data_IF_499524244627
#
_entry.id   IF_499524244627
#
_cell.length_a   1.000
_cell.length_b   1.000
_cell.length_c   1.000
_cell.angle_alpha   90.00
_cell.angle_beta   90.00
_cell.angle_gamma   90.00
#
_symmetry.space_group_name_H-M   'P 1'
#
loop_
_entity.id
_entity.type
_entity.pdbx_description
1 polymer ?
#
# COMPACT_ATOMS: atom_id res chain seq x y z
N UNK A 1 -13.67 2.45 -13.60
CA UNK A 1 -14.20 1.73 -12.36
C UNK A 1 -14.41 0.06 -13.02
N UNK A 2 -13.99 -0.96 -12.11
CA UNK A 2 -14.55 -2.38 -12.35
C UNK A 2 -16.04 -2.48 -11.79
N UNK A 3 -16.80 -3.00 -12.73
CA UNK A 3 -18.40 -3.50 -12.27
C UNK A 3 -17.96 -5.19 -12.33
N UNK A 4 -18.45 -5.74 -10.95
CA UNK A 4 -18.70 -7.45 -10.98
C UNK A 4 -20.19 -7.56 -10.86
N UNK A 5 -20.62 -8.61 -11.59
CA UNK A 5 -22.06 -9.24 -11.63
C UNK A 5 -22.17 -10.29 -11.08
N UNK A 6 -23.15 -10.38 -9.90
CA UNK A 6 -23.43 -12.03 -9.56
C UNK A 6 -24.71 -12.25 -9.37
N UNK A 7 -25.37 -13.10 -9.55
CA UNK A 7 -26.55 -13.75 -8.93
C UNK A 7 -26.24 -13.93 -7.09
N UNK A 8 -27.85 -13.65 -6.23
CA UNK A 8 -27.78 -13.81 -5.40
C UNK A 8 -29.15 -14.86 -5.25
N UNK A 9 -28.98 -16.05 -4.52
CA UNK A 9 -30.72 -16.95 -4.03
C UNK A 9 -31.68 -15.66 -3.09
N UNK A 10 -32.54 -15.81 -4.31
CA UNK A 10 -34.06 -14.82 -2.84
C UNK A 10 -35.05 -15.35 -2.97
N UNK A 11 -35.45 -15.71 -1.95
CA UNK A 11 -37.50 -16.46 -1.79
C UNK A 11 -38.04 -15.30 -1.87
N UNK A 12 -37.96 -14.30 -1.84
CA UNK A 12 -38.83 -12.76 -1.98
C UNK A 12 -38.84 -12.50 -3.58
N UNK A 13 -37.47 -12.87 -4.43
CA UNK A 13 -37.60 -12.54 -5.69
C UNK A 13 -38.60 -13.11 -6.84
N UNK A 14 -38.81 -12.66 -7.95
CA UNK A 14 -39.76 -13.33 -8.98
C UNK A 14 -38.64 -13.65 -9.86
N UNK A 15 -38.54 -15.20 -9.87
CA UNK A 15 -37.68 -16.59 -10.58
C UNK A 15 -36.43 -16.33 -9.27
N UNK A 16 -36.49 -16.34 -7.96
CA UNK A 16 -35.68 -16.75 -7.05
C UNK A 16 -34.23 -16.75 -7.11
N UNK A 17 -34.18 -15.01 -7.36
CA UNK A 17 -32.31 -14.67 -7.62
C UNK A 17 -32.62 -13.29 -8.15
N UNK A 18 -31.87 -12.38 -7.66
CA UNK A 18 -31.60 -11.13 -7.33
C UNK A 18 -30.01 -10.57 -8.08
N UNK A 19 -30.07 -9.89 -8.73
CA UNK A 19 -29.13 -9.98 -9.69
C UNK A 19 -28.41 -8.56 -9.16
N UNK A 20 -27.32 -8.59 -8.79
CA UNK A 20 -26.34 -7.93 -7.82
C UNK A 20 -25.65 -7.10 -8.98
N UNK A 21 -24.77 -5.98 -8.70
CA UNK A 21 -23.46 -5.30 -9.19
C UNK A 21 -22.99 -4.44 -7.92
N UNK A 22 -21.48 -4.79 -7.95
CA UNK A 22 -20.46 -4.29 -7.16
C UNK A 22 -19.32 -3.53 -8.14
N UNK A 23 -19.99 -1.94 -7.95
CA UNK A 23 -18.85 -1.12 -8.58
C UNK A 23 -17.89 -0.79 -7.71
N UNK A 24 -16.54 -0.66 -8.39
CA UNK A 24 -15.20 -0.82 -7.21
C UNK A 24 -14.99 0.53 -8.56
N UNK A 25 -14.78 1.48 -7.84
CA UNK A 25 -14.43 2.90 -8.25
C UNK A 25 -13.17 3.49 -7.62
N UNK A 26 -11.69 3.07 -8.48
CA UNK A 26 -10.58 3.89 -8.31
C UNK A 26 -10.14 4.72 -9.18
N UNK A 27 -9.89 6.09 -8.13
CA UNK A 27 -9.15 7.47 -8.12
C UNK A 27 -7.79 7.12 -9.49
N UNK A 28 -6.88 6.31 -9.65
CA UNK A 28 -5.38 5.49 -10.78
C UNK A 28 -6.56 4.57 -11.78
N UNK A 29 -5.91 4.33 -12.98
CA UNK A 29 -5.36 3.63 -13.50
C UNK A 29 -4.72 2.25 -13.16
N UNK A 30 -4.92 1.43 -12.98
CA UNK A 30 -4.37 -0.16 -12.26
C UNK A 30 -4.12 -1.16 -13.41
N UNK A 31 -3.18 -1.71 -13.47
CA UNK A 31 -2.78 -2.73 -13.77
C UNK A 31 -3.39 -3.92 -14.21
N UNK A 32 -3.09 -5.12 -14.83
CA UNK A 32 -3.48 -6.63 -14.80
C UNK A 32 -3.57 -6.67 -13.75
N UNK A 33 -2.59 -7.02 -13.19
CA UNK A 33 -2.36 -7.95 -12.12
C UNK A 33 -2.95 -7.25 -11.06
N UNK A 34 -3.41 -6.40 -10.69
CA UNK A 34 -4.67 -5.95 -9.62
C UNK A 34 -5.51 -5.94 -9.70
N UNK A 35 -6.01 -5.82 -11.26
CA UNK A 35 -7.38 -6.36 -11.69
C UNK A 35 -7.80 -7.53 -11.26
N UNK A 36 -6.95 -8.37 -11.40
CA UNK A 36 -7.14 -10.09 -10.87
C UNK A 36 -7.45 -10.38 -9.68
N UNK A 37 -6.77 -9.42 -8.67
CA UNK A 37 -6.62 -9.31 -7.17
C UNK A 37 -8.06 -8.62 -6.52
N UNK A 38 -8.15 -7.82 -7.70
CA UNK A 38 -10.01 -7.25 -7.24
C UNK A 38 -10.61 -7.71 -7.48
N UNK A 39 -11.10 -8.74 -8.77
CA UNK A 39 -11.66 -9.65 -8.82
C UNK A 39 -11.85 -11.29 -8.32
N UNK A 40 -10.52 -11.47 -7.54
CA UNK A 40 -10.68 -12.30 -7.04
C UNK A 40 -11.39 -12.20 -5.41
N UNK A 41 -11.33 -10.77 -4.92
CA UNK A 41 -11.96 -10.57 -4.12
C UNK A 41 -13.45 -9.92 -3.93
N UNK A 42 -13.96 -9.72 -5.01
CA UNK A 42 -14.82 -9.72 -5.31
C UNK A 42 -15.88 -11.06 -5.28
N UNK A 43 -15.25 -11.89 -6.37
CA UNK A 43 -15.48 -13.11 -5.95
C UNK A 43 -15.91 -13.78 -4.53
N UNK A 44 -14.65 -13.52 -3.84
CA UNK A 44 -14.72 -13.84 -2.16
C UNK A 44 -15.89 -13.66 -1.54
N UNK A 45 -15.83 -12.19 -1.88
CA UNK A 45 -16.74 -11.43 -1.57
C UNK A 45 -18.64 -12.05 -1.62
N UNK A 46 -19.08 -12.66 -2.69
CA UNK A 46 -20.24 -13.09 -3.39
C UNK A 46 -20.24 -14.36 -2.79
N UNK A 47 -18.77 -15.45 -2.58
CA UNK A 47 -18.96 -16.24 -1.85
C UNK A 47 -19.81 -16.06 -0.54
N UNK A 48 -18.71 -15.37 -0.01
CA UNK A 48 -19.19 -14.44 1.34
C UNK A 48 -20.83 -14.45 1.41
N UNK A 49 -21.30 -13.71 0.62
CA UNK A 49 -23.24 -13.32 0.70
C UNK A 49 -23.56 -14.76 0.01
N UNK A 50 -23.59 -15.49 -0.51
CA UNK A 50 -24.61 -16.53 -1.16
C UNK A 50 -24.32 -17.53 -0.02
N UNK A 51 -23.56 -17.53 0.91
CA UNK A 51 -23.34 -18.68 2.00
C UNK A 51 -23.54 -17.93 3.30
N UNK A 52 -24.52 -16.97 3.35
CA UNK A 52 -24.98 -15.99 4.23
C UNK A 52 -26.29 -16.32 4.40
N UNK A 53 -27.14 -16.76 5.05
CA UNK A 53 -28.52 -17.59 5.28
C UNK A 53 -29.39 -16.06 4.92
N UNK A 54 -30.58 -16.03 4.51
CA UNK A 54 -31.04 -15.25 4.60
C UNK A 54 -30.63 -14.13 4.17
N UNK A 55 -29.00 -13.81 3.43
CA UNK A 55 -28.74 -12.36 3.15
C UNK A 55 -29.54 -11.55 1.99
N UNK A 56 -30.13 -11.75 1.40
CA UNK A 56 -31.26 -11.41 0.59
C UNK A 56 -32.38 -10.35 1.55
N UNK A 57 -32.47 -10.76 2.14
CA UNK A 57 -34.05 -9.96 3.30
C UNK A 57 -33.45 -8.62 3.50
N UNK A 58 -31.84 -8.59 3.57
CA UNK A 58 -31.35 -6.90 3.58
C UNK A 58 -31.46 -5.89 2.58
N UNK A 59 -31.91 -6.54 1.15
CA UNK A 59 -31.87 -5.77 0.07
C UNK A 59 -33.53 -4.94 -0.13
N UNK A 60 -34.37 -5.45 1.47
CA UNK A 60 -35.44 -4.51 1.43
C UNK A 60 -35.77 -4.06 2.14
N UNK A 61 -34.44 -3.46 3.14
CA UNK A 61 -34.78 -2.92 4.41
C UNK A 61 -35.59 -1.10 3.86
N UNK A 62 -35.81 -0.59 2.87
CA UNK A 62 -36.63 0.42 2.53
C UNK A 62 -38.18 0.12 2.31
N UNK A 63 -38.28 -1.00 2.25
CA UNK A 63 -39.60 -1.60 1.73
C UNK A 63 -40.63 -2.13 2.77
N UNK A 64 -40.06 -1.32 4.58
CA UNK A 64 -40.91 -2.06 5.55
C UNK A 64 -42.10 -1.69 5.87
N UNK A 65 -42.97 -1.34 5.24
CA UNK A 65 -44.14 -0.97 5.63
C UNK A 65 -44.96 -2.27 4.70
N UNK A 66 -44.56 -2.96 3.87
CA UNK A 66 -44.86 -4.10 2.98
C UNK A 66 -44.71 -5.48 4.18
N UNK A 67 -43.71 -5.46 5.27
CA UNK A 67 -43.64 -6.81 5.87
C UNK A 67 -44.13 -6.69 7.55
N UNK A 68 -44.06 -7.82 7.83
CA UNK A 68 -44.70 -7.66 9.70
C UNK A 68 -43.58 -7.75 10.60
N UNK A 69 -44.27 -6.76 11.69
CA UNK A 69 -42.45 -6.51 12.86
C UNK A 69 -41.52 -7.39 13.07
N UNK A 70 -42.00 -8.79 12.94
CA UNK A 70 -41.21 -9.73 13.29
C UNK A 70 -40.10 -9.50 12.07
N UNK A 71 -40.78 -9.60 10.91
CA UNK A 71 -39.85 -9.50 9.89
C UNK A 71 -38.81 -8.36 9.53
N UNK A 72 -39.52 -7.21 9.95
CA UNK A 72 -38.92 -6.06 9.97
C UNK A 72 -38.00 -5.86 10.63
N UNK A 73 -37.86 -7.02 11.70
CA UNK A 73 -36.88 -6.89 12.86
C UNK A 73 -35.20 -8.10 12.34
N UNK A 74 -35.58 -9.13 11.59
CA UNK A 74 -34.81 -9.90 10.88
C UNK A 74 -34.55 -9.02 9.33
N UNK A 75 -34.70 -7.63 8.73
CA UNK A 75 -34.11 -7.54 7.81
C UNK A 75 -33.33 -6.36 8.33
N UNK A 76 -33.48 -5.71 9.70
CA UNK A 76 -32.32 -4.73 9.45
C UNK A 76 -31.36 -5.62 10.72
N UNK A 77 -31.66 -6.60 11.65
CA UNK A 77 -30.42 -7.50 11.48
C UNK A 77 -29.49 -7.41 10.92
N UNK A 78 -30.21 -8.29 9.41
CA UNK A 78 -29.09 -9.05 8.25
C UNK A 78 -28.25 -7.97 7.61
N UNK A 79 -29.42 -6.58 7.58
CA UNK A 79 -28.76 -5.40 6.93
C UNK A 79 -27.44 -4.96 7.77
N UNK A 80 -27.44 -4.67 8.81
CA UNK A 80 -26.55 -4.98 9.94
C UNK A 80 -25.30 -5.37 9.55
N UNK A 81 -25.31 -6.92 9.62
CA UNK A 81 -24.53 -7.91 8.79
C UNK A 81 -23.96 -7.67 7.81
N UNK A 82 -24.77 -6.83 6.64
CA UNK A 82 -23.97 -6.53 5.39
C UNK A 82 -23.26 -5.53 5.22
N UNK A 83 -23.94 -4.53 6.24
CA UNK A 83 -22.91 -3.40 6.32
C UNK A 83 -21.52 -3.65 6.83
N UNK A 84 -21.52 -4.60 7.67
CA UNK A 84 -20.17 -5.24 8.36
C UNK A 84 -19.35 -5.89 7.41
N UNK A 85 -20.21 -6.79 6.28
CA UNK A 85 -19.59 -7.31 5.50
C UNK A 85 -18.68 -6.42 4.31
N UNK A 86 -19.84 -5.50 3.86
CA UNK A 86 -19.43 -4.24 2.60
C UNK A 86 -18.13 -3.65 3.64
N UNK A 87 -17.86 -3.46 4.98
CA UNK A 87 -16.62 -2.89 5.61
C UNK A 87 -15.60 -3.19 5.60
N UNK A 88 -15.68 -4.66 5.60
CA UNK A 88 -14.41 -5.78 5.48
C UNK A 88 -14.34 -5.77 4.14
N UNK A 89 -15.04 -5.90 3.08
CA UNK A 89 -14.50 -6.02 1.69
C UNK A 89 -13.96 -4.72 1.54
N UNK A 90 -14.66 -3.67 2.07
CA UNK A 90 -14.21 -2.34 1.29
C UNK A 90 -12.45 -2.23 1.56
N UNK A 91 -11.60 -2.38 3.47
CA UNK A 91 -10.93 -2.54 3.83
C UNK A 91 -9.62 -3.54 3.23
N UNK A 92 -9.98 -4.54 2.43
CA UNK A 92 -9.37 -5.15 1.80
C UNK A 92 -9.01 -4.70 0.56
N UNK A 93 -10.43 -4.36 -0.37
CA UNK A 93 -9.77 -2.95 -1.66
C UNK A 93 -8.52 -1.88 -1.30
N UNK A 94 -9.42 -1.21 -0.20
CA UNK A 94 -8.18 -0.34 0.19
C UNK A 94 -6.27 -1.24 0.47
N UNK A 95 -6.25 -2.06 1.29
CA UNK A 95 -5.04 -2.52 1.10
C UNK A 95 -4.84 -2.88 -0.16
N UNK A 96 -5.37 -3.66 -0.70
CA UNK A 96 -4.97 -3.87 -2.20
C UNK A 96 -4.41 -2.50 -3.45
N UNK A 97 -5.24 -1.56 -3.28
CA UNK A 97 -4.94 -0.14 -3.79
C UNK A 97 -3.73 0.29 -2.91
N UNK A 98 -3.93 0.41 -1.62
CA UNK A 98 -2.67 0.83 -0.83
C UNK A 98 -1.22 0.21 -0.83
N UNK A 99 -0.67 -1.50 -1.73
CA UNK A 99 0.05 -2.01 -1.80
C UNK A 99 1.03 -1.64 -1.04
N UNK A 100 0.89 -2.06 0.13
CA UNK A 100 2.34 -1.71 1.02
C UNK A 100 3.40 -1.99 0.15
N UNK A 101 4.33 -0.60 -0.12
CA UNK A 101 5.52 -1.09 -0.02
C UNK A 101 6.05 -2.05 0.29
N UNK A 102 6.16 -2.68 -0.13
CA UNK A 102 7.69 -3.69 0.74
C UNK A 102 8.56 -2.70 0.72
N UNK A 103 9.09 -2.76 2.12
CA UNK A 103 9.65 -1.64 2.78
C UNK A 103 11.43 -1.74 1.98
N UNK A 104 11.19 -1.16 0.69
CA UNK A 104 12.93 -1.96 -0.13
C UNK A 104 13.60 -1.12 0.70
N UNK A 105 14.64 -2.15 1.31
CA UNK A 105 15.77 -1.66 1.53
C UNK A 105 16.28 -1.23 0.35
N UNK A 106 16.73 -0.21 -0.61
CA UNK A 106 17.87 -0.21 -1.27
C UNK A 106 19.12 0.07 -0.63
N UNK A 107 20.16 -0.90 -1.20
CA UNK A 107 21.88 -0.59 -0.63
C UNK A 107 22.19 -0.46 -2.20
N UNK A 108 23.25 0.63 -2.21
CA UNK A 108 23.87 1.33 -3.21
C UNK A 108 25.20 1.47 -2.59
N UNK A 109 26.56 0.86 -3.44
CA UNK A 109 27.84 0.66 -3.59
C UNK A 109 28.51 2.00 -4.36
N UNK A 110 29.30 3.04 -3.78
CA UNK A 110 29.75 3.82 -4.15
C UNK A 110 31.00 3.49 -4.36
N UNK A 111 31.72 3.57 -5.78
CA UNK A 111 33.39 3.48 -5.87
C UNK A 111 33.96 5.14 -4.79
N UNK A 112 34.89 4.79 -4.18
CA UNK A 112 35.79 5.95 -3.58
C UNK A 112 37.34 6.28 -3.66
N UNK A 113 37.68 6.71 -3.52
CA UNK A 113 39.34 6.88 -3.34
C UNK A 113 39.92 6.38 -1.99
N UNK A 114 39.13 6.91 -0.81
CA UNK A 114 39.62 7.47 0.71
C UNK A 114 38.13 7.05 1.38
N UNK A 115 38.35 6.28 2.26
CA UNK A 115 37.55 6.09 3.54
C UNK A 115 36.56 7.54 3.50
N UNK A 116 35.43 7.17 3.80
CA UNK A 116 34.76 8.91 4.06
C UNK A 116 34.64 9.45 5.58
N UNK A 117 35.40 10.80 5.63
CA UNK A 117 35.28 11.39 7.24
C UNK A 117 33.39 11.88 7.05
N UNK A 118 32.86 10.47 7.97
CA UNK A 118 31.59 10.92 8.39
C UNK A 118 31.52 12.25 9.50
N UNK A 119 32.28 12.46 10.35
CA UNK A 119 32.10 13.65 11.22
C UNK A 119 32.54 14.81 10.26
N UNK A 120 33.21 15.47 9.18
CA UNK A 120 33.45 16.10 8.49
C UNK A 120 32.13 16.29 7.59
N UNK A 121 31.16 15.48 7.22
CA UNK A 121 30.23 15.08 6.29
C UNK A 121 29.03 15.86 7.24
N UNK A 122 29.15 15.31 8.21
CA UNK A 122 27.98 15.92 9.21
C UNK A 122 27.94 17.14 9.70
N UNK A 123 29.19 17.45 9.91
CA UNK A 123 29.02 19.08 10.67
C UNK A 123 28.78 20.01 8.89
N UNK A 124 28.96 19.38 8.03
CA UNK A 124 28.74 20.37 6.69
C UNK A 124 27.08 20.09 6.29
N UNK A 125 26.80 18.82 5.87
CA UNK A 125 25.28 18.85 5.55
C UNK A 125 24.18 18.94 6.69
N UNK A 126 23.17 20.43 6.36
CA UNK A 126 22.52 20.52 7.28
C UNK A 126 21.43 19.06 7.23
N UNK A 127 21.02 19.12 8.75
CA UNK A 127 20.44 17.80 9.26
C UNK A 127 21.11 16.27 9.09
N UNK A 128 22.55 16.30 8.76
CA UNK A 128 22.65 15.29 9.24
C UNK A 128 23.29 14.57 9.90
N UNK A 129 23.15 13.37 10.73
CA UNK A 129 23.23 13.31 12.07
C UNK A 129 24.37 11.81 11.92
N UNK A 130 25.40 12.03 12.95
CA UNK A 130 26.07 10.80 12.90
C UNK A 130 26.66 11.27 14.47
N UNK A 131 26.61 9.67 14.77
CA UNK A 131 27.59 9.84 16.53
C UNK A 131 28.00 8.21 16.47
N UNK A 132 29.25 7.80 16.36
CA UNK A 132 30.14 6.45 15.88
C UNK A 132 29.67 5.59 17.19
N UNK A 133 29.77 6.16 18.52
CA UNK A 133 29.32 5.16 19.55
C UNK A 133 28.11 4.72 19.67
N UNK A 134 26.84 5.63 19.05
CA UNK A 134 25.41 5.17 19.21
C UNK A 134 25.71 3.95 17.55
N UNK A 135 25.68 4.48 16.75
CA UNK A 135 25.70 3.72 15.21
C UNK A 135 26.50 4.06 14.24
N UNK A 136 27.21 3.51 13.44
CA UNK A 136 28.51 3.33 13.00
C UNK A 136 27.81 4.09 11.23
N UNK A 137 27.06 4.36 11.47
CA UNK A 137 26.53 5.18 9.71
C UNK A 137 25.96 6.45 9.87
N UNK A 138 26.12 7.22 9.09
CA UNK A 138 25.72 9.32 9.13
C UNK A 138 24.23 8.77 8.76
N UNK A 139 23.46 9.68 9.47
CA UNK A 139 22.04 9.32 8.54
C UNK A 139 21.72 11.09 7.79
N UNK A 140 20.76 10.90 6.70
CA UNK A 140 20.78 12.47 6.19
C UNK A 140 19.01 11.93 5.68
N UNK A 141 18.37 12.86 5.63
CA UNK A 141 17.23 12.85 4.67
C UNK A 141 16.78 13.69 3.68
N UNK A 142 16.21 12.96 2.62
CA UNK A 142 15.98 13.42 1.80
C UNK A 142 14.40 13.68 1.62
N UNK A 143 13.32 14.77 1.03
CA UNK A 143 11.94 15.13 1.02
C UNK A 143 11.96 14.53 0.00
N UNK A 144 12.16 15.00 -1.35
CA UNK A 144 11.50 14.93 -2.61
C UNK A 144 12.39 14.37 -3.55
N UNK A 145 12.53 12.91 -3.40
CA UNK A 145 11.21 12.06 -3.15
C UNK A 145 11.51 11.45 -1.82
N UNK A 146 10.95 11.48 -0.45
CA UNK A 146 11.01 11.65 0.96
C UNK A 146 11.81 10.07 1.12
N UNK A 147 12.95 9.87 1.77
CA UNK A 147 13.40 8.90 1.65
C UNK A 147 14.66 9.28 3.28
N UNK A 148 15.35 8.48 3.78
CA UNK A 148 16.16 8.01 5.01
C UNK A 148 17.60 7.32 4.26
N UNK A 149 18.46 7.99 4.25
CA UNK A 149 19.35 7.76 3.94
C UNK A 149 20.82 7.50 4.66
N UNK A 150 21.27 6.15 5.08
CA UNK A 150 22.29 5.52 5.94
C UNK A 150 23.60 5.59 5.13
N UNK A 151 24.31 6.38 5.19
CA UNK A 151 26.05 6.51 4.40
C UNK A 151 27.02 5.96 5.89
N UNK A 152 27.81 4.97 5.19
CA UNK A 152 29.04 4.13 5.67
C UNK A 152 30.14 4.78 5.56
N UNK A 153 30.88 4.82 5.68
CA UNK A 153 32.66 5.66 5.56
C UNK A 153 33.13 4.56 4.55
N UNK A 154 32.95 3.21 4.21
CA UNK A 154 33.11 2.46 3.23
C UNK A 154 32.66 3.05 1.90
N UNK A 155 31.69 3.77 1.70
CA UNK A 155 30.97 4.74 0.58
C UNK A 155 30.09 3.58 0.38
N UNK A 156 29.31 2.28 1.07
CA UNK A 156 28.42 1.89 1.09
C UNK A 156 26.61 2.91 1.44
N UNK A 157 25.85 3.25 0.88
CA UNK A 157 24.87 3.37 1.01
C UNK A 157 23.54 2.70 1.53
N UNK A 158 22.61 3.19 2.23
CA UNK A 158 21.64 2.03 2.56
C UNK A 158 20.14 3.19 2.43
N UNK A 159 19.29 3.06 1.86
CA UNK A 159 18.29 3.82 1.52
C UNK A 159 16.66 2.88 1.57
N UNK A 160 16.18 3.91 2.52
CA UNK A 160 14.44 3.46 2.54
C UNK A 160 13.29 4.33 2.86
N UNK A 161 12.15 4.15 3.52
CA UNK A 161 11.46 4.85 2.87
C UNK A 161 10.73 5.60 2.02
N UNK A 162 10.67 5.37 0.75
CA UNK A 162 10.70 5.19 -0.44
C UNK A 162 9.43 4.68 -0.95
N UNK A 163 8.42 6.06 -1.65
CA UNK A 163 6.99 5.14 -2.04
C UNK A 163 7.26 4.66 -3.21
N UNK A 164 8.05 4.14 -4.18
CA UNK A 164 8.20 4.02 -4.87
C UNK A 164 10.03 3.23 -5.22
N UNK A 165 10.44 2.05 -6.21
CA UNK A 165 11.57 1.91 -5.99
C UNK A 165 12.30 2.40 -7.07
N UNK A 166 11.12 2.92 -8.42
CA UNK A 166 11.75 3.66 -9.61
C UNK A 166 12.70 5.37 -8.91
N UNK A 167 12.13 5.86 -7.33
CA UNK A 167 12.75 6.85 -7.10
C UNK A 167 14.13 7.05 -6.36
N UNK A 168 14.72 5.58 -6.11
CA UNK A 168 16.03 5.16 -5.83
C UNK A 168 17.31 6.18 -6.54
N UNK A 169 16.96 5.95 -7.85
CA UNK A 169 17.98 6.65 -8.88
C UNK A 169 18.14 8.35 -8.43
N UNK A 170 17.03 9.11 -8.14
CA UNK A 170 17.12 10.13 -7.93
C UNK A 170 17.79 10.49 -6.53
N UNK A 171 17.22 9.86 -5.51
CA UNK A 171 17.80 10.17 -4.33
C UNK A 171 19.23 9.44 -4.16
N UNK A 172 19.44 8.63 -4.65
CA UNK A 172 21.36 8.26 -5.05
C UNK A 172 21.79 9.60 -5.79
N UNK A 173 21.67 9.94 -6.65
CA UNK A 173 22.17 11.17 -7.23
C UNK A 173 22.20 12.96 -6.30
N UNK A 174 21.04 12.89 -5.59
CA UNK A 174 21.25 13.66 -4.72
C UNK A 174 21.82 13.79 -3.63
N UNK A 175 22.01 12.59 -3.22
CA UNK A 175 23.68 11.59 -2.36
C UNK A 175 24.53 12.18 -2.72
N UNK A 176 24.44 11.65 -3.68
CA UNK A 176 26.25 11.77 -4.55
C UNK A 176 26.79 13.18 -4.45
N UNK A 177 25.51 13.96 -5.08
CA UNK A 177 26.03 15.62 -5.66
C UNK A 177 26.02 16.54 -4.35
N UNK A 178 25.31 16.49 -3.23
CA UNK A 178 25.19 17.07 -1.97
C UNK A 178 26.40 16.44 -1.42
N UNK A 179 27.05 15.49 -1.48
CA UNK A 179 28.44 14.98 -0.77
C UNK A 179 29.44 15.10 -1.46
N UNK A 180 29.32 15.24 -3.05
CA UNK A 180 30.26 16.07 -4.13
C UNK A 180 30.12 17.47 -3.96
N UNK A 181 29.91 18.52 -3.09
CA UNK A 181 29.89 19.72 -2.71
C UNK A 181 30.88 20.16 -1.90
N UNK A 182 31.40 19.17 -1.44
CA UNK A 182 32.44 18.85 -0.08
C UNK A 182 34.08 18.22 -0.56
N UNK A 183 33.96 18.63 -1.93
CA UNK A 183 34.78 17.92 -2.36
C UNK A 183 35.24 16.78 -2.38
N UNK A 184 34.40 15.77 -2.08
CA UNK A 184 34.38 13.98 -1.92
C UNK A 184 34.13 13.29 -3.14
N UNK A 185 34.98 12.74 -4.03
CA UNK A 185 34.50 11.75 -5.22
C UNK A 185 33.91 10.77 -5.12
N UNK A 186 32.61 10.09 -5.59
CA UNK A 186 31.68 9.35 -5.22
C UNK A 186 31.37 8.94 -6.59
N UNK A 187 31.44 7.86 -6.68
CA UNK A 187 31.62 7.29 -8.68
C UNK A 187 31.31 6.22 -8.68
N UNK A 188 30.53 5.95 -9.80
CA UNK A 188 29.55 4.21 -10.07
C UNK A 188 29.13 4.08 -9.17
N UNK A 189 27.96 4.68 -9.10
CA UNK A 189 26.84 3.66 -8.24
C UNK A 189 26.16 2.58 -8.45
N UNK A 190 26.35 1.47 -7.86
CA UNK A 190 25.36 0.20 -8.17
C UNK A 190 24.22 0.43 -7.15
N UNK A 191 23.37 0.03 -7.94
CA UNK A 191 21.88 0.31 -6.87
C UNK A 191 21.44 -1.32 -6.86
N UNK A 192 21.26 -1.89 -5.43
CA UNK A 192 20.59 -3.33 -5.50
C UNK A 192 19.59 -3.30 -4.93
N UNK A 193 18.46 -4.05 -4.74
CA UNK A 193 17.17 -3.76 -4.44
C UNK A 193 17.18 -5.07 -3.40
N UNK A 194 16.84 -5.06 -1.85
CA UNK A 194 16.71 -5.71 -0.83
C UNK A 194 15.31 -5.76 -0.50
N UNK A 195 14.44 -6.79 -0.07
CA UNK A 195 13.21 -6.98 -0.13
C UNK A 195 13.33 -7.36 0.99
N UNK A 196 13.08 -6.79 2.31
CA UNK A 196 13.01 -7.38 3.83
C UNK A 196 11.41 -8.03 3.93
N UNK A 197 11.81 -9.50 4.19
CA UNK A 197 10.33 -10.11 4.44
C UNK A 197 9.81 -9.93 5.94
#
# INVERSE_FOLDING_TARGET
SLNYYFELHSDWARGNKEMLMISVILDRKINQALEEIIQSLCTDFETQLSSTKDIFKALYVITQDSFSDEENTDIKRINEDLKVMLKEFYKKIVIVQRQKTTKHVITVSLEIEKKLDLNHIAQKIEGAEFNPEKFPGLVMKSENPSATIILFATGKMVISGLKRTSEAEQVVDKAINKIGELDINLTNPKISFESIK
#
